data_IF_469070429170
#
_entry.id   IF_469070429170
#
_cell.length_a   1.000
_cell.length_b   1.000
_cell.length_c   1.000
_cell.angle_alpha   90.00
_cell.angle_beta   90.00
_cell.angle_gamma   90.00
#
_symmetry.space_group_name_H-M   'P 1'
#
loop_
_entity.id
_entity.type
_entity.pdbx_description
1 polymer ?
#
# COMPACT_ATOMS: atom_id res chain seq x y z
N UNK A 1 11.95 -44.57 -19.12
CA UNK A 1 11.17 -44.46 -17.70
C UNK A 1 11.49 -43.41 -16.50
N UNK A 2 13.14 -43.85 -16.72
CA UNK A 2 13.85 -42.47 -15.55
C UNK A 2 13.44 -40.96 -15.69
N UNK A 3 13.19 -40.41 -17.07
CA UNK A 3 12.79 -38.74 -16.97
C UNK A 3 11.62 -38.60 -16.52
N UNK A 4 10.71 -39.43 -16.73
CA UNK A 4 9.06 -39.36 -15.87
C UNK A 4 9.35 -39.19 -14.12
N UNK A 5 10.10 -40.68 -13.57
CA UNK A 5 9.98 -40.57 -11.89
C UNK A 5 10.92 -39.32 -11.52
N UNK A 6 11.97 -38.59 -12.52
CA UNK A 6 12.57 -36.94 -11.64
C UNK A 6 11.36 -36.21 -12.25
N UNK A 7 10.90 -35.99 -13.42
CA UNK A 7 9.72 -35.19 -13.23
C UNK A 7 8.62 -34.89 -12.28
N UNK A 8 8.41 -36.71 -12.07
CA UNK A 8 7.11 -36.62 -10.34
C UNK A 8 7.89 -36.17 -9.39
N UNK A 9 9.26 -36.67 -9.03
CA UNK A 9 9.89 -36.36 -7.68
C UNK A 9 10.15 -34.67 -8.38
N UNK A 10 10.69 -33.97 -8.68
CA UNK A 10 10.52 -33.02 -9.02
C UNK A 10 9.24 -31.83 -8.30
N UNK A 11 7.87 -32.24 -9.07
CA UNK A 11 7.05 -32.03 -8.71
C UNK A 11 6.44 -32.09 -7.69
N UNK A 12 6.75 -33.39 -6.64
CA UNK A 12 6.31 -33.41 -5.02
C UNK A 12 7.13 -32.84 -4.41
N UNK A 13 8.49 -32.40 -4.50
CA UNK A 13 9.16 -31.51 -3.88
C UNK A 13 8.66 -30.04 -3.95
N UNK A 14 8.39 -29.32 -5.34
CA UNK A 14 8.17 -28.36 -5.73
C UNK A 14 6.34 -28.21 -4.77
N UNK A 15 5.80 -29.36 -4.25
CA UNK A 15 4.64 -28.83 -3.82
C UNK A 15 4.78 -29.34 -2.29
N UNK A 16 5.56 -30.04 -1.76
CA UNK A 16 6.42 -30.04 -0.48
C UNK A 16 6.73 -28.66 0.14
N UNK A 17 7.67 -28.31 -0.93
CA UNK A 17 8.32 -26.54 -0.70
C UNK A 17 7.99 -25.55 -1.20
N UNK A 18 6.37 -25.49 -0.77
CA UNK A 18 5.76 -24.19 -1.82
C UNK A 18 5.98 -22.63 -0.91
N UNK A 19 6.77 -22.68 -0.21
CA UNK A 19 7.50 -21.28 0.64
C UNK A 19 8.76 -20.87 0.06
N UNK A 20 9.92 -21.89 -1.00
CA UNK A 20 11.24 -21.96 -1.32
C UNK A 20 10.20 -21.19 -2.86
N UNK A 21 11.84 -20.33 -3.57
CA UNK A 21 11.72 -20.21 -5.01
C UNK A 21 11.54 -21.34 -5.69
N UNK A 22 10.44 -21.62 -6.78
CA UNK A 22 10.61 -22.66 -7.94
C UNK A 22 11.80 -22.69 -8.33
N UNK A 23 12.58 -21.76 -8.51
CA UNK A 23 14.12 -22.07 -9.12
C UNK A 23 14.90 -23.05 -8.18
N UNK A 24 14.68 -22.35 -7.19
CA UNK A 24 15.96 -22.98 -5.30
C UNK A 24 15.22 -24.81 -5.40
N UNK A 25 14.05 -25.09 -5.43
CA UNK A 25 13.23 -26.05 -5.12
C UNK A 25 13.70 -27.07 -6.56
N UNK A 26 13.48 -26.39 -7.55
CA UNK A 26 14.50 -26.70 -8.97
C UNK A 26 15.85 -27.31 -8.62
N UNK A 27 16.88 -26.36 -8.55
CA UNK A 27 17.75 -26.39 -8.25
C UNK A 27 18.56 -27.91 -7.29
N UNK A 28 17.79 -27.92 -5.93
CA UNK A 28 17.92 -28.78 -5.25
C UNK A 28 17.30 -30.14 -5.41
N UNK A 29 16.34 -30.33 -5.99
CA UNK A 29 16.03 -31.58 -6.16
C UNK A 29 16.60 -32.30 -7.34
N UNK A 30 17.06 -31.54 -8.59
CA UNK A 30 17.99 -31.74 -9.19
C UNK A 30 19.39 -32.69 -8.92
N UNK A 31 19.90 -32.48 -8.19
CA UNK A 31 21.13 -32.38 -7.09
C UNK A 31 20.84 -34.13 -6.53
N UNK A 32 19.20 -33.76 -5.59
CA UNK A 32 19.10 -35.40 -4.80
C UNK A 32 18.70 -36.27 -6.37
N UNK A 33 18.36 -35.92 -7.45
CA UNK A 33 17.68 -36.41 -8.57
C UNK A 33 19.09 -37.40 -8.79
N UNK A 34 19.72 -36.71 -9.50
CA UNK A 34 21.51 -36.86 -10.15
C UNK A 34 22.17 -37.60 -8.73
N UNK A 35 22.13 -37.20 -7.46
CA UNK A 35 22.72 -38.44 -6.74
C UNK A 35 22.10 -40.02 -6.62
N UNK A 36 20.71 -39.80 -6.74
CA UNK A 36 20.01 -41.06 -6.31
C UNK A 36 20.29 -41.88 -7.64
N UNK A 37 20.18 -41.21 -8.70
CA UNK A 37 20.84 -42.42 -9.86
C UNK A 37 22.28 -42.51 -10.35
N UNK A 38 23.05 -41.72 -9.99
CA UNK A 38 24.45 -41.63 -9.99
C UNK A 38 25.21 -43.32 -9.71
N UNK A 39 24.41 -44.13 -8.74
CA UNK A 39 24.95 -45.73 -8.77
C UNK A 39 23.89 -46.83 -9.58
N UNK A 40 22.82 -46.64 -10.63
CA UNK A 40 22.28 -47.29 -11.13
C UNK A 40 22.44 -47.28 -12.51
N UNK A 41 22.83 -45.99 -13.01
CA UNK A 41 22.82 -45.49 -14.23
C UNK A 41 23.95 -44.84 -14.92
N UNK A 42 24.56 -45.06 -16.12
CA UNK A 42 25.34 -44.21 -16.83
C UNK A 42 25.55 -43.03 -16.69
N UNK A 43 26.41 -42.09 -16.90
CA UNK A 43 26.23 -40.38 -17.00
C UNK A 43 25.54 -39.99 -18.05
N UNK A 44 26.04 -40.46 -19.06
CA UNK A 44 25.19 -40.05 -20.63
C UNK A 44 23.31 -40.61 -20.67
N UNK A 45 22.60 -41.34 -19.50
CA UNK A 45 21.65 -41.73 -19.28
C UNK A 45 21.12 -40.63 -18.82
N UNK A 46 21.68 -40.49 -17.52
CA UNK A 46 21.37 -39.70 -16.29
C UNK A 46 21.28 -38.01 -17.45
N UNK A 47 21.79 -37.24 -17.45
CA UNK A 47 22.46 -36.30 -18.55
C UNK A 47 20.57 -36.45 -19.57
N UNK A 48 20.72 -36.86 -20.26
CA UNK A 48 19.67 -37.30 -20.95
C UNK A 48 17.91 -37.19 -20.16
N UNK A 49 18.25 -37.90 -18.92
CA UNK A 49 16.87 -37.73 -17.88
C UNK A 49 16.52 -36.57 -17.59
N UNK A 50 17.68 -35.70 -17.15
CA UNK A 50 17.46 -34.21 -15.97
C UNK A 50 16.50 -33.62 -16.95
N UNK A 51 16.01 -32.76 -16.52
CA UNK A 51 15.43 -31.39 -17.40
C UNK A 51 15.98 -30.46 -17.08
N UNK A 52 16.13 -29.08 -18.58
CA UNK A 52 16.26 -27.85 -17.85
C UNK A 52 15.34 -26.99 -16.72
N UNK A 53 15.30 -26.36 -16.59
CA UNK A 53 14.39 -25.56 -15.79
C UNK A 53 13.56 -25.24 -16.06
N UNK A 54 13.90 -24.37 -17.32
CA UNK A 54 13.02 -24.07 -18.54
C UNK A 54 11.83 -24.83 -18.80
N UNK A 55 12.50 -26.22 -19.08
CA UNK A 55 11.61 -27.12 -20.15
C UNK A 55 10.46 -27.59 -18.59
N UNK A 56 10.36 -27.71 -17.30
CA UNK A 56 9.74 -27.63 -16.34
C UNK A 56 9.30 -27.20 -15.50
N UNK A 57 9.68 -25.74 -15.40
CA UNK A 57 9.26 -24.59 -15.03
C UNK A 57 7.49 -24.34 -14.91
N UNK A 58 6.75 -24.48 -16.54
CA UNK A 58 5.34 -24.28 -16.11
C UNK A 58 4.68 -25.62 -15.43
N UNK A 59 5.07 -26.73 -15.32
CA UNK A 59 4.63 -28.11 -14.81
C UNK A 59 5.25 -27.91 -12.95
N UNK A 60 6.18 -27.31 -12.57
CA UNK A 60 6.48 -27.04 -11.26
C UNK A 60 5.27 -26.21 -10.49
N UNK A 61 4.94 -25.01 -11.16
CA UNK A 61 3.91 -24.36 -11.04
C UNK A 61 2.63 -24.20 -11.10
N UNK A 62 2.48 -25.37 -11.95
CA UNK A 62 1.18 -26.07 -12.08
C UNK A 62 1.23 -27.38 -10.65
N UNK A 63 1.68 -27.56 -10.26
CA UNK A 63 2.03 -28.92 -9.45
C UNK A 63 1.62 -28.37 -8.03
N UNK A 64 2.72 -26.66 -7.77
CA UNK A 64 2.35 -26.05 -6.64
C UNK A 64 0.70 -25.46 -6.86
N UNK A 65 0.12 -25.10 -7.73
CA UNK A 65 -1.11 -24.44 -8.03
C UNK A 65 -2.35 -25.34 -7.51
N UNK A 66 -1.98 -26.95 -7.66
CA UNK A 66 -2.63 -28.26 -7.33
C UNK A 66 -3.23 -28.57 -5.77
N UNK A 67 -1.98 -27.73 -4.83
CA UNK A 67 -2.63 -27.58 -3.49
C UNK A 67 -3.14 -26.77 -2.79
N UNK A 68 -3.21 -25.82 -3.65
CA UNK A 68 -3.78 -24.72 -3.30
C UNK A 68 -5.23 -25.24 -3.35
N UNK A 69 -6.20 -24.25 -2.34
CA UNK A 69 -7.65 -24.07 -2.35
C UNK A 69 -8.05 -23.81 -4.05
N UNK A 70 -9.27 -24.26 -4.41
CA UNK A 70 -9.82 -23.57 -5.88
C UNK A 70 -9.54 -22.02 -5.51
N UNK A 71 -9.44 -21.84 -6.70
CA UNK A 71 -10.00 -19.95 -6.81
C UNK A 71 -11.11 -20.07 -6.65
N UNK A 72 -12.02 -18.72 -5.56
CA UNK A 72 -13.46 -18.82 -5.58
C UNK A 72 -13.45 -17.89 -6.83
N UNK A 73 -14.75 -18.33 -7.49
CA UNK A 73 -15.22 -17.21 -8.65
C UNK A 73 -16.16 -16.24 -7.90
N UNK A 74 -16.48 -16.13 -6.82
CA UNK A 74 -17.36 -15.08 -6.29
C UNK A 74 -17.08 -14.82 -5.08
N UNK A 75 -17.06 -13.92 -4.01
CA UNK A 75 -16.55 -12.95 -2.87
C UNK A 75 -17.61 -14.40 -1.68
N UNK A 76 -18.68 -15.02 -2.12
CA UNK A 76 -19.07 -15.41 -1.18
C UNK A 76 -18.92 -16.92 -0.91
N UNK A 77 -18.41 -17.43 -2.26
CA UNK A 77 -17.69 -18.68 -2.37
C UNK A 77 -15.88 -18.53 -1.41
N UNK A 78 -15.64 -17.39 -0.99
CA UNK A 78 -14.23 -17.52 -0.65
C UNK A 78 -14.10 -18.10 0.86
N UNK A 79 -13.51 -19.51 0.94
CA UNK A 79 -13.19 -19.80 2.07
C UNK A 79 -11.67 -20.30 2.45
N UNK A 80 -11.73 -19.30 3.80
CA UNK A 80 -9.83 -19.04 4.26
C UNK A 80 -10.03 -19.70 4.95
N UNK A 81 -9.12 -21.24 5.71
CA UNK A 81 -9.22 -22.12 6.62
C UNK A 81 -7.16 -22.60 6.79
N UNK A 82 -6.83 -23.18 8.16
CA UNK A 82 -5.64 -23.67 7.58
C UNK A 82 -4.39 -22.95 7.97
N UNK A 83 -4.23 -23.42 7.09
CA UNK A 83 -2.35 -22.10 7.09
C UNK A 83 -2.48 -20.89 6.28
N UNK A 84 -4.40 -20.42 6.16
CA UNK A 84 -4.03 -19.29 5.00
C UNK A 84 -4.72 -18.27 6.03
N UNK A 85 -5.60 -18.95 7.50
CA UNK A 85 -6.57 -18.00 8.04
C UNK A 85 -5.10 -17.68 9.14
N UNK A 86 -3.82 -18.06 9.39
CA UNK A 86 -3.07 -18.07 10.12
C UNK A 86 -1.54 -17.17 9.93
N UNK A 87 -0.86 -16.86 10.81
CA UNK A 87 0.66 -15.96 10.36
C UNK A 87 1.57 -17.37 10.39
N UNK A 88 2.99 -17.05 9.91
CA UNK A 88 3.68 -17.98 9.91
C UNK A 88 3.82 -18.41 11.18
N UNK A 89 3.64 -18.07 12.32
CA UNK A 89 3.87 -18.57 13.64
C UNK A 89 2.85 -19.18 13.90
N UNK A 90 1.89 -19.33 13.18
CA UNK A 90 0.58 -19.93 13.18
C UNK A 90 -0.43 -19.18 14.50
N UNK A 91 -0.63 -17.99 14.44
CA UNK A 91 -1.19 -17.14 15.31
C UNK A 91 -2.56 -17.09 14.28
N UNK A 92 -3.73 -16.22 14.74
CA UNK A 92 -4.50 -15.99 14.20
C UNK A 92 -4.50 -14.57 13.41
N UNK A 93 -4.66 -14.91 12.03
CA UNK A 93 -4.38 -13.72 10.85
C UNK A 93 -5.39 -13.04 10.30
N UNK A 94 -5.93 -13.81 9.89
CA UNK A 94 -7.18 -13.68 9.52
C UNK A 94 -8.16 -13.00 9.94
N UNK A 95 -8.36 -12.13 10.70
CA UNK A 95 -9.38 -11.25 12.05
C UNK A 95 -10.34 -10.27 11.50
N UNK A 96 -10.54 -10.30 10.13
CA UNK A 96 -11.69 -9.90 9.86
C UNK A 96 -12.53 -10.18 8.67
N UNK A 97 -13.86 -10.69 8.77
CA UNK A 97 -14.38 -10.97 8.00
C UNK A 97 -15.85 -10.75 7.86
N UNK A 98 -16.62 -10.09 7.49
CA UNK A 98 -18.17 -9.59 7.76
C UNK A 98 -19.00 -10.68 7.14
N UNK A 99 -18.60 -11.98 6.15
CA UNK A 99 -19.40 -12.64 5.49
C UNK A 99 -20.77 -12.22 4.65
N UNK A 100 -20.55 -11.09 4.11
CA UNK A 100 -21.67 -10.13 3.49
C UNK A 100 -21.28 -10.81 2.05
N UNK A 101 -22.08 -10.63 1.39
CA UNK A 101 -22.43 -10.69 -0.22
C UNK A 101 -20.76 -9.50 -0.80
N UNK A 102 -21.16 -8.40 -0.50
CA UNK A 102 -19.89 -7.30 -0.90
C UNK A 102 -18.87 -7.66 0.21
N UNK A 103 -17.88 -8.68 0.70
CA UNK A 103 -17.88 -9.24 1.51
C UNK A 103 -16.05 -8.05 1.69
N UNK A 104 -15.88 -8.14 3.18
CA UNK A 104 -14.52 -7.53 3.46
C UNK A 104 -13.98 -8.47 3.95
N UNK A 105 -12.46 -8.48 3.53
CA UNK A 105 -11.65 -9.78 3.93
C UNK A 105 -10.11 -8.90 4.92
N UNK A 106 -10.26 -8.49 5.98
CA UNK A 106 -9.14 -8.22 6.81
C UNK A 106 -8.49 -9.33 7.35
N UNK A 107 -7.04 -8.65 7.10
CA UNK A 107 -5.60 -9.30 8.01
C UNK A 107 -5.06 -8.51 9.18
N UNK A 108 -4.37 -9.37 10.43
CA UNK A 108 -3.94 -8.38 11.65
C UNK A 108 -3.51 -9.83 12.41
N UNK A 109 -2.54 -9.00 13.39
CA UNK A 109 -2.53 -9.82 15.01
C UNK A 109 -3.50 -9.06 15.70
N UNK A 110 -3.79 -9.63 17.15
CA UNK A 110 -4.27 -9.43 18.32
C UNK A 110 -3.17 -8.06 19.15
N UNK A 111 -1.85 -7.70 18.76
CA UNK A 111 -0.53 -7.71 18.94
C UNK A 111 -0.54 -6.16 17.83
N UNK A 112 -0.73 -6.43 17.05
CA UNK A 112 -0.94 -5.71 15.60
C UNK A 112 -1.86 -4.75 16.14
N UNK A 113 -2.98 -5.11 16.25
CA UNK A 113 -4.35 -4.49 16.67
C UNK A 113 -4.00 -3.30 18.14
N UNK A 114 -3.75 -3.85 19.04
CA UNK A 114 -3.37 -3.28 20.09
C UNK A 114 -1.99 -2.13 20.17
N UNK A 115 -1.18 -2.91 19.20
CA UNK A 115 -0.30 -1.68 19.10
C UNK A 115 -0.98 -0.15 18.05
N UNK A 116 -2.07 -0.50 17.40
CA UNK A 116 -2.50 0.54 16.50
C UNK A 116 -3.14 1.33 17.13
N UNK A 117 -3.93 0.78 18.25
CA UNK A 117 -4.82 1.46 19.15
C UNK A 117 -4.14 2.42 20.09
N UNK A 118 -2.76 2.25 20.10
CA UNK A 118 -1.93 2.70 20.93
C UNK A 118 -1.04 4.20 19.90
N UNK A 119 -1.19 4.15 19.06
CA UNK A 119 -0.56 4.62 17.66
C UNK A 119 -1.78 6.25 17.59
N UNK A 120 -1.03 7.76 17.80
CA UNK A 120 -1.52 8.82 18.18
C UNK A 120 -2.18 9.29 16.85
N UNK A 121 -1.41 8.22 15.07
CA UNK A 121 -1.24 9.18 13.74
C UNK A 121 -1.91 7.77 13.16
N UNK A 122 -2.83 7.78 12.68
CA UNK A 122 -2.91 6.64 11.43
C UNK A 122 -2.61 7.06 9.98
N UNK A 123 -1.72 5.96 9.47
CA UNK A 123 -1.59 6.77 8.05
C UNK A 123 -2.27 5.39 7.33
N UNK A 124 -2.73 5.83 5.82
CA UNK A 124 -3.47 4.67 5.26
C UNK A 124 -3.21 4.64 3.63
N UNK A 125 -3.34 3.79 2.98
CA UNK A 125 -3.09 3.67 1.45
C UNK A 125 -4.10 2.69 0.82
N UNK A 126 -3.84 3.25 -0.76
CA UNK A 126 -4.98 1.96 -0.95
C UNK A 126 -4.05 1.40 -2.20
N UNK A 127 -3.74 0.49 -2.78
CA UNK A 127 -3.63 -0.17 -3.71
C UNK A 127 -3.94 -0.90 -4.70
N UNK A 128 -3.80 -0.84 -6.33
CA UNK A 128 -4.94 -1.32 -6.90
C UNK A 128 -4.43 -2.55 -8.02
N UNK A 129 -2.81 -2.27 -7.72
CA UNK A 129 -2.20 -3.14 -8.49
C UNK A 129 -2.00 -4.77 -8.52
N UNK A 130 -2.09 -4.94 -7.15
CA UNK A 130 -1.61 -5.72 -6.83
C UNK A 130 -2.93 -6.17 -5.69
N UNK A 131 -3.96 -6.61 -6.43
CA UNK A 131 -4.86 -7.05 -5.41
C UNK A 131 -5.28 -8.33 -6.39
N UNK A 132 -6.15 -9.40 -5.53
CA UNK A 132 -7.31 -10.88 -6.20
C UNK A 132 -8.20 -9.87 -7.15
N UNK A 133 -8.66 -10.63 -7.92
CA UNK A 133 -9.51 -10.16 -9.65
C UNK A 133 -11.02 -9.91 -8.52
N UNK A 134 -11.23 -10.33 -7.42
CA UNK A 134 -12.15 -10.07 -6.73
C UNK A 134 -12.87 -9.25 -5.63
N UNK A 135 -11.66 -8.20 -5.79
CA UNK A 135 -11.22 -7.07 -4.87
C UNK A 135 -10.85 -5.54 -5.21
N UNK A 136 -11.22 -4.69 -5.30
CA UNK A 136 -10.52 -3.00 -6.37
C UNK A 136 -9.72 -3.08 -5.52
N UNK A 137 -9.41 -2.81 -4.20
CA UNK A 137 -8.30 -2.38 -3.50
C UNK A 137 -8.10 -2.97 -1.99
N UNK A 138 -6.58 -3.39 -1.97
CA UNK A 138 -5.82 -3.55 -0.89
C UNK A 138 -5.59 -1.85 -0.21
N UNK A 139 -6.17 -2.04 0.85
CA UNK A 139 -6.53 -1.02 1.97
C UNK A 139 -5.66 -1.41 2.84
N UNK A 140 -4.68 -0.86 3.57
CA UNK A 140 -3.71 -0.78 4.59
C UNK A 140 -3.87 0.48 5.72
N UNK A 141 -3.91 0.02 6.79
CA UNK A 141 -3.55 0.99 7.84
C UNK A 141 -2.16 1.02 8.69
N UNK A 142 -1.45 1.96 8.82
CA UNK A 142 -0.11 2.36 9.29
C UNK A 142 -0.12 3.12 10.46
N UNK A 143 0.97 2.93 11.18
CA UNK A 143 1.57 4.22 12.28
C UNK A 143 2.62 4.05 12.52
N UNK A 144 3.05 4.94 12.89
CA UNK A 144 4.64 5.37 13.79
C UNK A 144 4.83 5.02 14.99
N UNK A 145 5.57 3.63 14.90
CA UNK A 145 6.02 3.05 16.10
C UNK A 145 7.48 3.22 16.49
N UNK A 146 7.98 3.43 17.84
CA UNK A 146 9.24 3.70 17.91
C UNK A 146 9.59 4.56 16.85
N UNK A 147 9.43 5.26 16.34
CA UNK A 147 9.47 6.18 15.04
C UNK A 147 10.10 5.23 13.75
N UNK A 148 9.23 3.98 13.58
CA UNK A 148 8.77 3.31 12.38
C UNK A 148 7.75 3.31 12.04
N UNK A 149 7.45 2.89 10.53
CA UNK A 149 6.32 3.13 10.17
C UNK A 149 6.10 1.95 9.80
N UNK A 150 4.34 0.87 10.67
CA UNK A 150 4.68 0.03 10.58
C UNK A 150 3.35 -0.57 9.84
N UNK A 151 2.55 -1.12 8.78
CA UNK A 151 1.40 -1.79 8.28
C UNK A 151 1.41 -2.53 9.67
N UNK A 152 -0.01 -2.34 10.32
CA UNK A 152 -1.00 -3.10 11.18
C UNK A 152 -1.88 -3.48 10.74
N UNK A 153 -2.86 -3.21 10.36
CA UNK A 153 -4.07 -4.19 9.27
C UNK A 153 -4.24 -4.09 8.12
N UNK A 154 -4.61 -5.03 7.27
CA UNK A 154 -4.64 -4.99 5.78
C UNK A 154 -6.23 -5.49 5.74
N UNK A 155 -6.50 -5.10 4.52
CA UNK A 155 -7.95 -5.34 4.11
C UNK A 155 -8.10 -5.24 2.68
N UNK A 156 -8.70 -6.21 1.82
CA UNK A 156 -9.08 -6.52 0.84
C UNK A 156 -10.64 -6.05 0.87
N UNK A 157 -10.81 -4.69 -0.07
CA UNK A 157 -12.19 -4.10 -0.45
C UNK A 157 -12.63 -4.52 -1.25
N UNK A 158 -14.33 -4.04 -1.42
CA UNK A 158 -14.74 -4.71 -2.73
C UNK A 158 -14.88 -3.62 -3.59
N UNK A 159 -15.03 -2.57 -2.75
CA UNK A 159 -15.24 -1.39 -3.63
C UNK A 159 -14.20 0.12 -3.01
N UNK A 160 -15.04 1.13 -3.13
CA UNK A 160 -14.80 2.78 -2.67
C UNK A 160 -15.93 3.18 -2.23
N UNK A 161 -16.86 2.49 -1.72
CA UNK A 161 -17.84 3.41 -0.86
C UNK A 161 -17.63 4.02 0.48
N UNK A 162 -18.62 4.64 0.67
CA UNK A 162 -18.27 5.27 2.10
C UNK A 162 -18.66 4.31 2.81
N UNK A 163 -20.07 3.61 2.53
CA UNK A 163 -20.26 2.17 3.24
C UNK A 163 -19.25 1.28 3.95
N UNK A 164 -18.52 0.51 2.49
CA UNK A 164 -17.26 -0.01 2.64
C UNK A 164 -16.18 0.35 3.74
N UNK A 165 -15.98 1.77 3.77
CA UNK A 165 -15.16 2.43 4.60
C UNK A 165 -15.78 2.01 5.68
N UNK A 166 -16.47 2.49 5.95
CA UNK A 166 -17.45 2.72 7.32
C UNK A 166 -17.64 0.57 7.99
N UNK A 167 -17.97 0.31 7.31
CA UNK A 167 -18.23 -1.54 7.62
C UNK A 167 -16.66 -1.83 8.15
N UNK A 168 -15.41 -1.60 7.44
CA UNK A 168 -14.11 -1.70 7.40
C UNK A 168 -13.85 -0.94 8.61
N UNK A 169 -14.11 0.01 9.30
CA UNK A 169 -13.78 0.32 10.38
C UNK A 169 -14.54 -0.40 11.62
N UNK A 170 -15.96 -0.08 11.63
CA UNK A 170 -16.64 -0.89 12.43
C UNK A 170 -15.91 -2.21 12.48
N UNK A 171 -15.65 -3.22 11.36
CA UNK A 171 -15.00 -4.00 12.12
C UNK A 171 -13.70 -4.47 12.67
N UNK A 172 -12.89 -2.94 12.52
CA UNK A 172 -11.59 -3.01 13.56
C UNK A 172 -12.15 -2.79 15.03
N UNK A 173 -12.67 -1.74 15.29
CA UNK A 173 -12.81 -1.08 16.47
C UNK A 173 -13.67 -2.17 17.02
N UNK A 174 -14.69 -3.23 16.83
CA UNK A 174 -15.06 -4.46 16.93
C UNK A 174 -14.03 -5.42 17.52
N UNK A 175 -13.14 -5.81 16.98
CA UNK A 175 -11.91 -6.31 17.29
C UNK A 175 -10.54 -5.64 18.22
N UNK A 176 -10.40 -4.54 18.17
CA UNK A 176 -9.83 -3.81 18.61
C UNK A 176 -10.86 -3.51 20.46
N UNK A 177 -11.94 -3.49 20.63
CA UNK A 177 -12.36 -3.96 22.01
C UNK A 177 -12.60 -5.25 22.02
N UNK A 178 -12.81 -6.11 21.70
CA UNK A 178 -12.68 -7.91 21.88
C UNK A 178 -11.16 -8.53 22.48
N UNK A 179 -10.27 -7.60 21.97
CA UNK A 179 -8.94 -7.81 22.58
C UNK A 179 -8.35 -6.87 23.50
N UNK A 180 -9.57 -6.15 24.59
CA UNK A 180 -9.14 -5.53 25.79
C UNK A 180 -8.72 -3.62 25.24
N UNK A 181 -8.67 -3.20 23.85
CA UNK A 181 -8.05 -1.95 23.56
C UNK A 181 -9.32 -1.06 22.58
N UNK A 182 -9.06 0.03 22.61
CA UNK A 182 -9.96 1.01 22.10
C UNK A 182 -9.21 2.11 20.75
N UNK A 183 -9.75 1.79 19.79
CA UNK A 183 -8.88 2.22 18.27
C UNK A 183 -9.74 4.25 18.79
N UNK A 184 -8.69 4.85 18.87
CA UNK A 184 -8.60 6.09 19.18
C UNK A 184 -7.77 6.88 18.72
N UNK A 185 -7.70 7.06 17.57
CA UNK A 185 -6.69 7.98 16.82
C UNK A 185 -7.15 9.09 16.95
N UNK A 186 -5.83 10.41 17.03
CA UNK A 186 -5.98 11.43 17.39
C UNK A 186 -6.09 12.09 16.06
N UNK A 187 -5.75 11.89 15.33
CA UNK A 187 -4.95 12.11 13.45
C UNK A 187 -5.01 11.12 12.79
N UNK A 188 -6.05 10.74 11.64
CA UNK A 188 -5.80 10.10 10.42
C UNK A 188 -5.26 11.52 9.37
N UNK A 189 -4.10 10.48 8.40
CA UNK A 189 -3.47 11.25 7.42
C UNK A 189 -4.10 10.25 6.59
N UNK A 190 -4.33 10.64 5.39
CA UNK A 190 -5.23 10.35 4.54
C UNK A 190 -5.33 11.11 2.87
N UNK A 191 -5.86 10.30 1.82
CA UNK A 191 -5.43 10.84 -0.05
C UNK A 191 -6.83 11.54 0.50
N UNK A 192 -7.22 12.05 -0.81
CA UNK A 192 -8.11 13.02 -0.48
C UNK A 192 -9.29 12.43 -1.34
N UNK A 193 -9.87 11.04 -1.06
CA UNK A 193 -10.99 10.10 -1.32
C UNK A 193 -12.11 10.64 -0.64
N UNK A 194 -13.47 11.24 -1.28
CA UNK A 194 -14.32 11.98 -0.47
C UNK A 194 -14.76 10.59 0.39
N UNK A 195 -15.09 10.03 -0.20
CA UNK A 195 -16.00 8.83 0.33
C UNK A 195 -14.94 8.25 1.91
N UNK A 196 -13.98 7.93 2.01
CA UNK A 196 -13.46 7.23 2.85
C UNK A 196 -12.76 8.83 4.04
N UNK A 197 -12.66 10.36 3.40
CA UNK A 197 -13.00 10.93 4.42
C UNK A 197 -14.21 11.24 5.33
N UNK A 198 -14.91 10.87 4.69
CA UNK A 198 -16.90 11.04 5.17
C UNK A 198 -16.86 9.99 6.17
N UNK A 199 -16.03 8.37 5.78
CA UNK A 199 -16.37 7.57 6.52
C UNK A 199 -15.64 7.51 8.24
N UNK A 200 -14.36 8.05 7.68
CA UNK A 200 -13.59 9.10 9.13
C UNK A 200 -14.35 9.66 10.16
N UNK A 201 -15.30 10.41 9.62
CA UNK A 201 -16.03 11.88 10.37
C UNK A 201 -17.33 10.74 11.07
N UNK A 202 -17.76 9.99 10.30
CA UNK A 202 -18.63 9.51 10.98
C UNK A 202 -18.38 8.82 12.05
N UNK A 203 -17.54 7.35 11.64
CA UNK A 203 -16.94 6.46 12.97
C UNK A 203 -15.90 7.31 13.71
N UNK A 204 -15.14 8.38 13.44
CA UNK A 204 -13.94 9.19 13.99
C UNK A 204 -14.31 10.59 14.21
N UNK A 205 -15.51 10.79 15.05
CA UNK A 205 -16.19 12.64 15.01
C UNK A 205 -14.79 13.41 15.93
N UNK A 206 -14.23 12.82 16.30
CA UNK A 206 -13.03 13.57 17.41
C UNK A 206 -11.86 13.31 17.02
N UNK A 207 -11.49 12.56 15.85
CA UNK A 207 -9.83 12.28 15.42
C UNK A 207 -10.03 13.51 14.35
N UNK A 208 -8.62 14.42 14.12
CA UNK A 208 -8.33 15.23 13.37
C UNK A 208 -8.27 14.31 11.99
N UNK A 209 -8.11 15.23 10.75
CA UNK A 209 -8.29 14.68 9.37
C UNK A 209 -6.87 15.60 9.06
N UNK A 210 -6.22 15.09 8.34
CA UNK A 210 -5.17 15.76 7.24
C UNK A 210 -5.01 15.34 5.87
N UNK A 211 -4.94 15.38 4.98
CA UNK A 211 -4.42 15.22 3.42
C UNK A 211 -3.24 14.61 3.19
N UNK A 212 -2.92 13.76 2.59
CA UNK A 212 -1.24 13.44 2.86
C UNK A 212 -0.85 15.23 0.95
N UNK A 213 0.19 15.22 1.58
CA UNK A 213 0.73 16.78 0.81
C UNK A 213 0.79 16.32 -0.32
N UNK A 214 1.76 15.03 -0.68
CA UNK A 214 2.02 13.99 -1.87
C UNK A 214 0.80 14.21 -2.73
N UNK A 215 -0.07 13.55 -2.14
CA UNK A 215 -1.55 13.33 -2.89
C UNK A 215 -2.20 14.73 -3.20
N UNK A 216 -2.05 15.80 -2.94
CA UNK A 216 -2.31 17.19 -2.73
C UNK A 216 -1.53 17.81 -4.32
N UNK A 217 -0.21 17.61 -4.05
CA UNK A 217 0.84 17.56 -5.30
C UNK A 217 0.20 17.03 -6.38
N UNK A 218 -0.05 15.30 -6.23
CA UNK A 218 -0.53 15.08 -7.68
C UNK A 218 -1.39 15.50 -7.82
N UNK A 219 -2.51 15.50 -7.23
CA UNK A 219 -4.08 16.03 -7.24
C UNK A 219 -3.80 17.30 -8.34
N UNK A 220 -3.29 18.29 -7.93
CA UNK A 220 -2.52 19.43 -8.87
C UNK A 220 -1.85 19.10 -10.44
N UNK A 221 -0.84 18.46 -10.10
CA UNK A 221 -0.66 17.48 -11.92
C UNK A 221 -1.35 17.29 -12.22
N UNK A 222 -2.20 15.95 -11.48
CA UNK A 222 -3.27 15.37 -12.94
C UNK A 222 -4.38 16.27 -13.40
N UNK A 223 -4.85 17.16 -12.78
CA UNK A 223 -5.42 18.46 -13.37
C UNK A 223 -4.29 18.95 -14.33
N UNK A 224 -3.53 19.79 -14.09
CA UNK A 224 -2.47 20.48 -15.13
C UNK A 224 -2.02 19.60 -15.81
N UNK A 225 -2.40 18.14 -16.54
CA UNK A 225 -2.16 17.03 -17.62
C UNK A 225 -3.38 16.95 -18.08
N UNK A 226 -4.60 16.76 -16.79
CA UNK A 226 -6.06 16.83 -17.53
C UNK A 226 -6.48 18.12 -19.03
N UNK A 227 -6.22 19.02 -18.32
CA UNK A 227 -6.29 20.33 -19.44
C UNK A 227 -5.11 20.71 -20.25
N UNK A 228 -4.49 19.62 -20.57
CA UNK A 228 -3.10 19.91 -21.53
C UNK A 228 -2.09 21.21 -21.38
N UNK A 229 -1.51 21.14 -20.04
CA UNK A 229 -0.70 22.14 -20.29
C UNK A 229 0.52 21.81 -19.26
N UNK A 230 0.09 20.57 -19.50
CA UNK A 230 1.78 19.64 -19.18
C UNK A 230 2.84 19.64 -20.22
N UNK A 231 2.64 20.17 -21.50
CA UNK A 231 3.76 20.31 -22.52
C UNK A 231 4.42 21.90 -22.17
N UNK A 232 3.42 22.94 -21.60
CA UNK A 232 4.16 24.20 -20.89
C UNK A 232 4.75 24.26 -20.04
N UNK A 233 4.83 23.05 -19.18
CA UNK A 233 5.44 22.98 -17.76
C UNK A 233 6.78 23.43 -17.97
N UNK A 234 6.90 23.11 -18.75
CA UNK A 234 8.79 23.63 -19.27
C UNK A 234 9.06 25.53 -18.99
N UNK A 235 8.10 26.09 -19.22
CA UNK A 235 7.85 27.64 -19.37
C UNK A 235 7.91 28.43 -17.86
N UNK A 236 8.76 29.32 -17.38
CA UNK A 236 9.10 29.63 -16.03
C UNK A 236 7.93 29.75 -15.42
N UNK A 237 6.97 30.55 -16.12
CA UNK A 237 5.58 31.17 -15.56
C UNK A 237 4.87 30.16 -15.42
N UNK A 238 4.24 28.93 -16.18
CA UNK A 238 3.83 27.70 -15.89
C UNK A 238 3.80 27.17 -15.25
N UNK A 239 5.14 26.89 -14.93
CA UNK A 239 5.61 26.04 -13.74
C UNK A 239 6.24 26.73 -12.50
N UNK A 240 6.00 27.95 -12.30
CA UNK A 240 5.95 28.86 -11.18
C UNK A 240 4.66 29.35 -10.63
N UNK A 241 3.70 29.05 -11.35
CA UNK A 241 1.91 28.94 -10.78
C UNK A 241 1.68 27.91 -10.99
N UNK A 242 1.96 26.69 -11.22
CA UNK A 242 1.89 24.97 -10.36
C UNK A 242 2.14 24.76 -9.31
N UNK A 243 3.88 25.65 -9.18
CA UNK A 243 4.70 24.98 -7.80
C UNK A 243 4.07 25.86 -6.70
N UNK A 244 3.82 27.07 -7.02
CA UNK A 244 3.16 27.90 -6.25
C UNK A 244 1.86 27.29 -5.56
N UNK A 245 0.72 26.99 -6.28
CA UNK A 245 -0.32 26.38 -6.00
C UNK A 245 -0.05 25.35 -5.08
N UNK A 246 1.03 24.30 -5.69
CA UNK A 246 1.57 23.02 -4.12
C UNK A 246 1.90 23.90 -3.24
N UNK A 247 3.03 24.88 -3.09
CA UNK A 247 3.35 25.60 -1.87
C UNK A 247 2.91 26.06 -1.22
N UNK A 248 1.46 26.67 -1.91
CA UNK A 248 0.30 27.44 -0.88
C UNK A 248 -0.24 26.15 0.40
N UNK A 249 -0.08 24.84 0.21
CA UNK A 249 -0.08 23.73 1.18
C UNK A 249 0.85 24.09 2.41
N UNK A 250 1.87 24.79 2.56
CA UNK A 250 3.09 25.55 3.39
C UNK A 250 2.89 26.42 3.83
N UNK A 251 1.26 27.44 3.41
CA UNK A 251 1.88 28.67 3.94
C UNK A 251 0.78 29.07 5.32
N UNK A 252 1.29 29.86 6.00
CA UNK A 252 -0.26 30.40 7.15
C UNK A 252 -1.60 30.54 6.57
N UNK A 253 -2.54 29.46 7.39
CA UNK A 253 -3.99 29.32 6.92
C UNK A 253 -4.45 31.17 7.04
N UNK A 254 -3.87 32.10 7.79
CA UNK A 254 -4.45 33.28 7.68
C UNK A 254 -3.22 34.10 6.26
N UNK A 255 -2.80 33.73 5.62
CA UNK A 255 -2.08 34.51 4.49
C UNK A 255 -2.07 33.78 3.37
N UNK A 256 -2.91 32.89 3.17
CA UNK A 256 -3.75 32.13 1.95
C UNK A 256 -4.15 32.74 1.14
N UNK A 257 -4.97 33.89 1.25
CA UNK A 257 -5.72 34.70 0.41
C UNK A 257 -4.88 35.52 -0.36
N UNK A 258 -3.99 36.25 0.59
CA UNK A 258 -2.44 36.85 0.21
C UNK A 258 -1.85 36.37 -0.45
N UNK A 259 -1.10 35.46 -0.62
CA UNK A 259 -0.54 34.78 -1.39
C UNK A 259 -0.80 33.99 -2.86
N UNK A 260 -2.23 33.75 -2.69
CA UNK A 260 -2.47 33.53 -3.75
C UNK A 260 -2.92 34.79 -4.81
N UNK A 261 -3.44 35.79 -4.18
CA UNK A 261 -3.68 37.08 -5.03
C UNK A 261 -1.93 37.20 -5.99
N UNK A 262 -0.64 37.24 -5.07
CA UNK A 262 0.61 36.98 -5.39
C UNK A 262 0.80 36.12 -6.60
N UNK A 263 0.14 34.95 -6.36
CA UNK A 263 0.16 33.80 -7.77
C UNK A 263 -0.29 34.06 -8.66
N UNK A 264 -1.30 34.60 -8.88
CA UNK A 264 -2.28 35.08 -9.98
C UNK A 264 -1.57 36.14 -10.68
N UNK A 265 -1.65 37.74 -9.82
CA UNK A 265 -0.75 38.56 -10.30
C UNK A 265 0.64 38.39 -11.28
N UNK A 266 1.48 37.45 -10.69
CA UNK A 266 2.48 36.86 -11.35
C UNK A 266 2.02 35.39 -12.26
N UNK A 267 0.67 34.98 -12.60
CA UNK A 267 0.53 34.56 -13.47
C UNK A 267 0.81 34.49 -15.03
N UNK A 268 1.19 33.49 -16.09
CA UNK A 268 1.08 33.94 -17.42
C UNK A 268 -0.12 34.91 -17.53
N UNK A 269 0.12 36.08 -18.45
CA UNK A 269 -0.71 36.92 -19.11
C UNK A 269 -1.61 36.69 -20.05
N UNK A 270 -2.68 37.25 -19.95
CA UNK A 270 -3.97 36.84 -21.27
C UNK A 270 -3.29 36.69 -23.01
N UNK A 271 -2.48 37.14 -23.20
CA UNK A 271 -1.40 36.90 -24.47
C UNK A 271 -0.60 35.80 -24.47
N UNK A 272 -1.21 34.79 -23.54
CA UNK A 272 0.24 33.46 -23.12
C UNK A 272 -0.93 32.31 -24.19
N UNK A 273 -0.18 31.38 -25.47
CA UNK A 273 -0.93 30.54 -25.86
C UNK A 273 -1.73 29.60 -24.93
N UNK A 274 -1.50 29.22 -23.86
CA UNK A 274 -2.07 28.37 -23.22
C UNK A 274 -3.20 29.31 -21.91
N UNK A 275 -3.58 30.66 -22.25
CA UNK A 275 -4.43 31.46 -21.56
C UNK A 275 -5.79 30.70 -20.59
N UNK A 276 -6.33 30.27 -22.02
CA UNK A 276 -7.55 29.53 -21.30
C UNK A 276 -7.37 28.37 -20.72
N UNK A 277 -6.72 27.66 -21.04
CA UNK A 277 -5.80 26.54 -19.80
C UNK A 277 -5.86 26.75 -18.48
N UNK A 278 -4.91 28.10 -18.88
CA UNK A 278 -4.46 28.44 -17.36
C UNK A 278 -5.48 28.75 -16.46
N UNK A 279 -6.36 29.51 -17.21
CA UNK A 279 -7.51 30.37 -16.55
C UNK A 279 -8.83 29.10 -16.07
N UNK A 280 -8.43 28.45 -16.76
CA UNK A 280 -9.26 26.83 -16.56
C UNK A 280 -8.64 26.25 -15.24
N UNK A 281 -7.67 26.00 -15.21
CA UNK A 281 -6.75 25.75 -13.81
C UNK A 281 -7.18 26.70 -12.55
N UNK A 282 -6.39 27.78 -13.01
CA UNK A 282 -6.96 28.82 -11.52
C UNK A 282 -8.60 28.84 -11.05
N UNK A 283 -9.17 28.48 -11.95
CA UNK A 283 -10.53 28.05 -11.55
C UNK A 283 -10.74 27.25 -10.58
N UNK A 284 -10.46 25.82 -11.08
CA UNK A 284 -10.56 24.51 -10.70
C UNK A 284 -9.54 24.76 -9.45
N UNK A 285 -8.36 25.27 -9.34
CA UNK A 285 -7.98 25.40 -7.67
C UNK A 285 -8.88 26.69 -6.78
N UNK A 286 -9.70 27.59 -7.12
CA UNK A 286 -10.33 28.42 -6.46
C UNK A 286 -11.41 27.18 -5.96
N UNK A 287 -12.37 26.64 -7.13
CA UNK A 287 -13.37 26.02 -6.49
C UNK A 287 -12.76 24.62 -5.79
N UNK A 288 -11.96 23.92 -5.90
CA UNK A 288 -11.40 22.97 -5.08
C UNK A 288 -11.11 22.76 -4.10
N UNK A 289 -10.22 23.91 -4.06
CA UNK A 289 -8.81 23.82 -2.91
C UNK A 289 -9.49 25.48 -1.93
N UNK A 290 -9.73 26.11 -2.25
CA UNK A 290 -10.18 27.77 -1.92
C UNK A 290 -11.05 27.51 -0.77
N UNK A 291 -11.76 27.20 -1.91
CA UNK A 291 -13.73 27.77 -1.83
C UNK A 291 -14.27 26.11 -0.82
N UNK A 292 -13.80 25.07 -1.67
CA UNK A 292 -14.76 23.82 -1.12
C UNK A 292 -14.79 23.67 0.28
N UNK A 293 -15.18 24.23 1.37
CA UNK A 293 -14.93 24.54 2.84
C UNK A 293 -15.52 22.58 3.49
N UNK A 294 -16.68 22.93 2.20
CA UNK A 294 -17.04 21.61 2.32
C UNK A 294 -16.78 20.14 2.66
N UNK A 295 -15.75 19.70 1.67
CA UNK A 295 -15.16 18.41 1.58
C UNK A 295 -13.81 18.99 1.45
N UNK A 296 -13.39 19.89 1.40
CA UNK A 296 -11.64 19.97 1.25
C UNK A 296 -11.34 21.64 1.86
N UNK A 297 -11.57 21.64 3.55
CA UNK A 297 -11.61 22.69 3.82
C UNK A 297 -9.90 23.08 3.85
N UNK A 298 -9.53 24.47 4.32
CA UNK A 298 -7.95 24.83 3.89
C UNK A 298 -7.33 23.85 5.09
N UNK A 299 -7.58 23.65 6.01
CA UNK A 299 -7.12 22.93 7.70
C UNK A 299 -6.76 21.65 6.80
N UNK A 300 -7.57 20.92 5.85
CA UNK A 300 -7.64 19.59 5.50
C UNK A 300 -6.20 19.34 5.08
N UNK A 301 -5.81 20.29 3.80
CA UNK A 301 -4.59 20.07 2.93
C UNK A 301 -3.67 20.69 3.23
N UNK A 302 -3.31 21.79 4.41
CA UNK A 302 -2.35 22.54 4.86
C UNK A 302 -1.63 22.00 5.82
N UNK A 303 -0.39 22.04 5.63
CA UNK A 303 0.71 21.66 6.24
C UNK A 303 1.52 22.22 6.63
N UNK A 304 1.16 23.96 7.45
CA UNK A 304 2.22 24.98 7.86
C UNK A 304 2.95 24.96 9.22
N UNK A 305 3.85 24.60 9.65
CA UNK A 305 4.26 23.94 10.91
C UNK A 305 4.35 22.81 11.27
N UNK A 306 3.80 21.84 9.86
CA UNK A 306 3.67 20.50 10.40
C UNK A 306 4.77 19.96 9.94
N UNK A 307 6.00 19.91 11.07
CA UNK A 307 7.46 18.81 10.48
C UNK A 307 7.05 17.65 10.83
N UNK A 308 6.00 17.00 11.57
CA UNK A 308 5.92 15.25 11.04
C UNK A 308 5.64 14.85 9.55
N UNK A 309 5.31 13.75 9.49
CA UNK A 309 4.83 12.79 8.15
C UNK A 309 3.79 13.76 7.53
N UNK A 310 4.83 14.46 6.37
CA UNK A 310 3.36 15.00 5.39
C UNK A 310 3.13 14.42 4.19
N UNK A 311 3.93 13.30 3.84
CA UNK A 311 4.00 12.32 3.49
C UNK A 311 3.86 10.83 3.46
N UNK A 312 3.06 9.94 2.49
CA UNK A 312 3.31 8.66 2.47
C UNK A 312 3.65 8.03 1.55
N UNK A 313 5.34 8.75 1.54
CA UNK A 313 6.35 8.10 0.92
C UNK A 313 6.92 6.59 1.35
N UNK A 314 6.71 6.36 2.62
CA UNK A 314 7.13 5.04 3.12
C UNK A 314 6.12 3.77 3.02
N UNK A 315 4.83 4.35 2.87
CA UNK A 315 3.54 3.55 2.24
C UNK A 315 3.87 2.97 0.83
N UNK A 316 3.73 4.40 0.01
CA UNK A 316 3.59 4.20 -1.33
C UNK A 316 5.51 3.17 -2.02
N UNK A 317 6.31 3.39 -0.43
CA UNK A 317 7.38 2.17 -0.92
C UNK A 317 7.21 1.36 -0.44
N UNK A 318 6.25 0.91 0.23
CA UNK A 318 6.06 -0.38 0.91
C UNK A 318 5.16 -0.74 -0.29
N UNK A 319 4.29 -0.06 -0.75
CA UNK A 319 3.16 -0.60 -1.85
C UNK A 319 4.12 -0.87 -3.52
N UNK A 320 5.11 -0.45 -3.74
CA UNK A 320 5.74 -0.38 -4.86
C UNK A 320 6.74 -1.74 -4.69
N UNK A 321 7.49 -1.60 -3.09
CA UNK A 321 8.29 -3.01 -3.06
C UNK A 321 7.57 -4.40 -2.96
N UNK A 322 5.88 -4.45 -2.61
CA UNK A 322 5.01 -5.23 -2.68
C UNK A 322 5.15 -5.53 -4.24
N UNK A 323 4.62 -4.78 -5.16
CA UNK A 323 4.44 -4.20 -6.58
C UNK A 323 5.24 -5.10 -7.40
N UNK A 324 6.77 -5.21 -7.17
CA UNK A 324 7.71 -5.76 -7.30
C UNK A 324 8.18 -7.28 -6.47
N UNK A 325 7.73 -7.50 -5.55
CA UNK A 325 7.61 -8.83 -5.54
C UNK A 325 6.64 -9.88 -5.87
N UNK A 326 5.66 -9.37 -5.92
CA UNK A 326 4.33 -9.68 -6.58
C UNK A 326 4.22 -9.99 -7.85
N UNK A 327 4.97 -9.22 -9.41
CA UNK A 327 5.44 -9.22 -10.35
C UNK A 327 4.46 -10.10 -11.27
N UNK A 328 3.31 -9.86 -10.79
CA UNK A 328 2.27 -9.80 -11.74
C UNK A 328 0.95 -8.91 -11.39
N UNK A 329 0.36 -8.46 -12.14
CA UNK A 329 -0.61 -7.62 -12.79
C UNK A 329 -2.21 -7.71 -11.60
N UNK A 330 -1.92 -9.04 -11.36
CA UNK A 330 -3.64 -9.63 -10.73
C UNK A 330 -2.52 -10.96 -10.28
N UNK A 331 -3.00 -11.15 -8.17
CA UNK A 331 -2.35 -12.27 -7.79
C UNK A 331 -3.57 -12.70 -7.73
N UNK A 332 -3.36 -14.43 -7.34
CA UNK A 332 -4.68 -15.31 -6.82
C UNK A 332 -4.81 -14.50 -5.13
N UNK A 333 -6.14 -14.70 -4.28
CA UNK A 333 -5.88 -14.44 -3.26
C UNK A 333 -5.22 -15.44 -2.08
N UNK A 334 -4.75 -16.74 -2.52
CA UNK A 334 -3.78 -17.47 -1.63
C UNK A 334 -2.63 -16.76 -1.69
N UNK A 335 -2.09 -16.14 -2.59
CA UNK A 335 -0.62 -15.30 -2.91
C UNK A 335 -0.86 -14.19 -2.47
N UNK A 336 -1.87 -13.43 -2.53
CA UNK A 336 -2.20 -12.37 -1.83
C UNK A 336 -1.71 -12.63 0.22
N UNK A 337 -2.63 -13.51 0.28
CA UNK A 337 -2.87 -13.95 1.75
C UNK A 337 -1.21 -14.05 2.74
N UNK A 338 -0.39 -15.09 1.50
CA UNK A 338 0.71 -15.62 1.83
C UNK A 338 1.83 -14.22 1.78
N UNK A 339 1.66 -13.16 0.77
CA UNK A 339 2.28 -12.03 0.81
C UNK A 339 2.29 -11.03 2.40
N UNK A 340 1.24 -10.84 3.16
CA UNK A 340 0.49 -10.79 4.00
C UNK A 340 1.38 -11.25 4.87
N UNK A 341 1.36 -12.55 5.18
CA UNK A 341 1.72 -13.25 6.35
C UNK A 341 3.46 -12.53 6.20
N UNK A 342 4.24 -12.75 5.13
CA UNK A 342 5.70 -12.45 4.95
C UNK A 342 5.61 -10.83 5.93
N UNK A 343 4.52 -10.15 5.28
CA UNK A 343 4.67 -8.78 5.76
C UNK A 343 4.70 -9.07 7.65
N UNK A 344 3.15 -9.35 7.79
CA UNK A 344 3.52 -9.44 9.17
C UNK A 344 4.78 -9.90 9.89
N UNK A 345 5.20 -11.04 9.32
CA UNK A 345 6.05 -11.49 10.36
C UNK A 345 7.28 -10.92 10.37
N UNK A 346 7.57 -9.90 9.04
CA UNK A 346 8.76 -9.47 8.87
C UNK A 346 8.43 -7.92 10.22
N UNK A 347 7.42 -7.48 9.91
CA UNK A 347 7.05 -6.49 11.10
C UNK A 347 6.89 -6.85 12.66
N UNK A 348 6.40 -7.97 12.94
CA UNK A 348 6.54 -8.83 14.12
C UNK A 348 8.27 -8.60 14.66
N UNK A 349 9.08 -9.41 13.82
CA UNK A 349 10.36 -9.44 14.15
C UNK A 349 10.85 -7.59 14.65
N UNK A 350 10.28 -6.53 13.48
CA UNK A 350 10.84 -5.70 13.70
C UNK A 350 10.55 -4.42 15.18
N UNK A 351 9.43 -4.87 15.43
CA UNK A 351 8.42 -4.50 16.80
C UNK A 351 9.78 -5.29 18.14
N UNK A 352 10.12 -6.61 17.65
CA UNK A 352 10.72 -6.98 19.18
C UNK A 352 11.99 -6.24 18.99
N UNK A 353 12.16 -6.19 17.89
CA UNK A 353 13.98 -5.01 17.80
C UNK A 353 13.90 -4.09 18.42
N UNK A 354 12.36 -2.92 18.09
CA UNK A 354 12.70 -1.93 18.49
C UNK A 354 12.51 -2.10 20.15
N UNK A 355 11.52 -3.11 20.45
CA UNK A 355 11.36 -2.96 22.24
C UNK A 355 12.59 -3.39 22.77
N UNK A 356 13.52 -4.10 22.31
CA UNK A 356 15.20 -4.20 22.66
C UNK A 356 15.88 -3.18 22.48
N UNK A 357 15.32 -1.79 22.04
CA UNK A 357 15.88 -0.50 21.76
C UNK A 357 16.65 -0.60 20.70
N UNK A 358 16.76 -0.74 19.58
CA UNK A 358 17.48 -1.15 18.36
C UNK A 358 16.42 0.24 17.77
N UNK A 359 17.79 1.12 17.02
CA UNK A 359 17.05 2.14 16.08
C UNK A 359 16.28 1.96 15.62
N UNK A 360 15.40 2.99 14.57
CA UNK A 360 14.40 3.21 13.31
C UNK A 360 15.46 2.86 12.56
N UNK A 361 14.74 2.78 10.95
CA UNK A 361 15.60 3.11 10.04
C UNK A 361 16.03 4.69 9.93
N UNK A 362 16.84 5.19 9.69
CA UNK A 362 17.58 5.96 9.16
C UNK A 362 16.61 6.79 8.45
N UNK A 363 16.14 8.13 8.35
CA UNK A 363 15.48 8.50 7.50
C UNK A 363 16.60 9.06 6.58
N UNK A 364 16.36 9.06 4.61
CA UNK A 364 17.24 9.55 4.28
C UNK A 364 17.83 10.96 4.47
N UNK A 365 18.85 11.57 4.59
CA UNK A 365 19.33 12.56 4.57
C UNK A 365 18.49 13.65 3.27
N UNK A 366 18.04 13.87 2.24
CA UNK A 366 17.50 13.82 1.66
C UNK A 366 16.41 14.59 2.18
N UNK A 367 15.70 14.22 2.91
CA UNK A 367 14.62 14.60 3.29
C UNK A 367 14.80 15.37 4.39
N UNK A 368 15.80 15.22 5.91
CA UNK A 368 15.98 15.78 6.79
C UNK A 368 16.52 16.99 6.28
N UNK A 369 17.36 17.40 5.27
CA UNK A 369 17.65 18.21 4.79
C UNK A 369 16.41 19.62 4.14
N UNK A 370 15.83 18.99 3.65
CA UNK A 370 14.27 19.41 3.25
C UNK A 370 13.74 20.03 4.06
N UNK A 371 13.12 18.90 4.87
CA UNK A 371 12.72 19.41 6.59
C UNK A 371 13.48 20.79 7.55
N UNK A 372 15.03 20.84 7.59
CA UNK A 372 15.56 21.58 8.35
C UNK A 372 15.08 23.45 7.46
N UNK A 373 15.13 22.90 5.87
CA UNK A 373 14.74 24.13 5.42
C UNK A 373 13.34 24.76 5.45
N UNK A 374 12.38 23.76 5.63
CA UNK A 374 11.16 24.26 5.99
C UNK A 374 10.96 25.08 6.95
N UNK A 375 11.85 24.07 8.45
CA UNK A 375 11.62 25.18 10.08
C UNK A 375 12.02 26.55 9.40
N UNK A 376 13.64 26.83 8.99
CA UNK A 376 13.77 27.69 8.33
C UNK A 376 12.95 28.95 7.72
N UNK A 377 12.38 28.59 7.26
CA UNK A 377 11.14 29.33 6.68
C UNK A 377 10.30 29.91 7.13
N UNK A 378 9.69 29.11 8.49
CA UNK A 378 8.81 29.30 9.48
C UNK A 378 9.30 29.97 10.47
N UNK A 379 9.93 29.74 11.32
CA UNK A 379 10.85 30.32 11.94
C UNK A 379 11.00 32.01 11.50
#
# INVERSE_FOLDING_TARGET
>A
MIRRAVFSKMKAAAKERADCGVKEVYSEALVTCEGEMRPHYASEDIGASLPTYRSIQASLYRARASIRPPLPQSRTEIIIAGEWDRTLGNDPFLLFDDGAENRIIGSSTEEMVKILCGVPSVFRDGTFRVVPHLFLQLYTLHGLYKGEMIPFAYFLLPDKTKETYRRMFVLLKNRANAVGATLSPSLFQVDFEVAVLKAIEDEFPLANRKGCHFHFAQSIWRKVQQLGLAPHYAEPGVKRLVRSCTALGLVPLDRIEDAWLEIDAESPSAEHPAHEKLDAFKQYFIETWLENDAIFPRDLWNHYRNFGARTTNHIEGWHQGSNRIVRKSHVNLFEMIKHLQKQEAKYSVKILMLDMGQAPEKVKKKYEDLDRKLIRLVD
#
